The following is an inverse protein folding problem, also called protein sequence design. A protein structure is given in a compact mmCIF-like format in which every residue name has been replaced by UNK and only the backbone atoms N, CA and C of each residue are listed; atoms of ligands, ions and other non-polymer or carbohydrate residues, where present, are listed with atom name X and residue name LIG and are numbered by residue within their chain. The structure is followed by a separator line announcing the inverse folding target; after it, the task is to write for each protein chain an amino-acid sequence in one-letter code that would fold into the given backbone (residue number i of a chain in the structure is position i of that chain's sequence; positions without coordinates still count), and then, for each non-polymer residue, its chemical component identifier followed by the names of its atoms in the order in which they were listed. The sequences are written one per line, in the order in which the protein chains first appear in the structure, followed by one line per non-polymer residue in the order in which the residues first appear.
data_IF_889408793032
#
_entry.id   IF_889408793032
#
_cell.length_a   1.000
_cell.length_b   1.000
_cell.length_c   1.000
_cell.angle_alpha   90.00
_cell.angle_beta   90.00
_cell.angle_gamma   90.00
#
_symmetry.space_group_name_H-M   'P 1'
#
loop_
_entity.id
_entity.type
_entity.pdbx_description
1 polymer ?
#
# COMPACT_ATOMS: atom_id res chain seq x y z
N UNK A 1 -20.86 -0.12 4.12
CA UNK A 1 -19.65 0.05 2.93
C UNK A 1 -19.41 1.47 2.94
N UNK A 2 -20.52 2.77 2.45
CA UNK A 2 -20.26 4.08 2.53
C UNK A 2 -19.34 4.96 3.45
N UNK A 3 -19.74 4.68 4.64
CA UNK A 3 -18.86 4.98 5.78
C UNK A 3 -17.47 5.06 5.69
N UNK A 4 -16.83 3.72 5.05
CA UNK A 4 -15.57 3.38 5.07
C UNK A 4 -14.92 4.34 3.56
N UNK A 5 -16.03 4.87 2.78
CA UNK A 5 -15.35 5.82 1.60
C UNK A 5 -15.50 7.14 1.85
N UNK A 6 -13.75 7.63 1.34
CA UNK A 6 -13.38 8.71 1.72
C UNK A 6 -13.77 9.24 0.66
N UNK A 7 -14.50 10.23 -0.04
CA UNK A 7 -14.49 11.02 -1.70
C UNK A 7 -13.56 12.43 -1.18
N UNK A 8 -12.70 12.30 -2.03
CA UNK A 8 -11.56 13.40 -2.37
C UNK A 8 -11.95 14.54 -3.40
N UNK A 9 -12.23 15.51 -3.19
CA UNK A 9 -12.43 16.89 -4.34
C UNK A 9 -11.52 16.87 -5.23
N UNK A 10 -10.02 17.12 -4.35
CA UNK A 10 -8.76 16.85 -5.28
C UNK A 10 -8.12 15.47 -4.57
N UNK A 11 -7.59 14.85 -5.29
CA UNK A 11 -6.73 13.57 -4.76
C UNK A 11 -5.32 14.03 -4.94
N UNK A 12 -5.26 14.93 -5.62
CA UNK A 12 -3.90 15.31 -5.73
C UNK A 12 -3.61 16.49 -4.34
N UNK A 13 -4.11 16.49 -3.41
CA UNK A 13 -3.48 17.25 -2.53
C UNK A 13 -3.17 16.30 -1.42
N UNK A 14 -2.29 16.73 -0.66
CA UNK A 14 -1.70 15.89 0.06
C UNK A 14 -2.18 14.97 1.37
N UNK A 15 -3.53 15.28 1.86
CA UNK A 15 -4.47 15.32 2.85
C UNK A 15 -5.49 14.29 2.31
N UNK A 16 -5.37 14.09 1.12
CA UNK A 16 -5.75 12.58 0.48
C UNK A 16 -4.74 11.65 0.64
N UNK A 17 -4.65 11.23 1.76
CA UNK A 17 -4.04 10.09 2.61
C UNK A 17 -4.59 8.95 1.43
N UNK A 18 -3.06 8.00 1.13
CA UNK A 18 -3.58 7.62 0.29
C UNK A 18 -2.17 6.66 0.22
N UNK A 19 -1.88 5.13 0.41
CA UNK A 19 -0.76 4.31 0.36
C UNK A 19 -0.28 3.55 -0.95
N UNK A 20 -1.00 3.24 -1.77
CA UNK A 20 -1.53 3.25 -2.90
C UNK A 20 -2.66 3.89 -3.88
N UNK A 21 -2.54 4.23 -5.47
CA UNK A 21 -3.36 4.53 -6.50
C UNK A 21 -3.25 3.61 -7.15
N UNK A 22 -4.45 3.26 -7.45
CA UNK A 22 -5.25 2.53 -8.53
C UNK A 22 -5.81 3.54 -9.98
N UNK A 23 -4.39 3.28 -11.01
CA UNK A 23 -4.86 3.69 -12.02
C UNK A 23 -5.19 3.47 -13.31
N UNK A 24 -6.71 3.56 -14.05
CA UNK A 24 -7.16 2.93 -14.70
C UNK A 24 -6.91 4.18 -16.41
N UNK A 25 -5.67 3.95 -16.77
CA UNK A 25 -5.21 4.88 -18.05
C UNK A 25 -4.34 4.80 -19.28
N UNK A 26 -4.86 5.13 -20.48
CA UNK A 26 -4.02 4.60 -21.47
C UNK A 26 -2.17 5.19 -20.45
N UNK A 27 -1.45 5.28 -21.43
CA UNK A 27 0.36 5.38 -21.18
C UNK A 27 0.23 7.16 -20.97
N UNK A 28 -0.90 8.00 -21.64
CA UNK A 28 -0.76 9.51 -21.24
C UNK A 28 -1.27 9.53 -20.05
N UNK A 29 -2.26 9.26 -19.64
CA UNK A 29 -2.71 9.77 -18.41
C UNK A 29 -2.19 8.72 -17.00
N UNK A 30 -1.65 7.50 -17.61
CA UNK A 30 -0.66 6.90 -16.47
C UNK A 30 0.31 8.36 -15.85
N UNK A 31 1.21 8.30 -17.11
CA UNK A 31 2.06 9.72 -17.38
C UNK A 31 1.93 10.92 -16.13
N UNK A 32 0.77 11.48 -16.43
CA UNK A 32 -0.22 12.54 -16.08
C UNK A 32 -0.18 12.34 -14.48
N UNK A 33 -0.89 11.33 -14.02
CA UNK A 33 -1.05 10.41 -12.66
C UNK A 33 0.48 10.71 -12.28
N UNK A 34 0.89 10.18 -12.29
CA UNK A 34 2.32 10.11 -11.92
C UNK A 34 3.44 10.63 -11.81
N UNK A 35 3.34 11.81 -12.48
CA UNK A 35 3.47 13.49 -12.29
C UNK A 35 3.17 13.89 -11.17
N UNK A 36 1.90 14.09 -11.30
CA UNK A 36 1.18 14.88 -10.05
C UNK A 36 1.04 14.16 -9.02
N UNK A 37 1.63 12.73 -8.66
CA UNK A 37 1.55 11.79 -7.25
C UNK A 37 2.88 12.62 -6.91
N UNK A 38 3.62 12.53 -8.07
CA UNK A 38 5.31 13.07 -7.76
C UNK A 38 5.72 14.23 -7.27
N UNK A 39 4.63 15.06 -7.31
CA UNK A 39 4.28 16.67 -6.96
C UNK A 39 3.78 16.91 -5.74
N UNK A 40 3.12 15.59 -5.43
CA UNK A 40 2.43 16.04 -3.96
C UNK A 40 2.95 15.74 -2.80
N UNK A 41 3.46 16.84 -1.57
CA UNK A 41 3.66 16.55 -0.45
C UNK A 41 3.68 15.41 -0.05
N UNK A 42 4.17 14.61 1.22
CA UNK A 42 3.85 13.98 2.40
C UNK A 42 4.79 12.49 1.45
N UNK A 43 3.88 11.77 2.15
CA UNK A 43 4.64 9.54 1.61
C UNK A 43 4.25 9.85 -0.18
N UNK A 44 5.41 9.28 -0.71
CA UNK A 44 5.24 8.44 -1.62
C UNK A 44 4.31 7.51 -2.19
N UNK A 45 3.17 8.09 -2.83
CA UNK A 45 2.28 7.00 -3.39
C UNK A 45 2.49 6.17 -4.42
N UNK A 46 2.24 4.80 -3.67
CA UNK A 46 2.51 3.68 -5.35
C UNK A 46 1.69 3.83 -5.90
N UNK A 47 2.27 3.79 -7.52
CA UNK A 47 0.80 3.67 -8.37
C UNK A 47 0.68 1.73 -8.80
N UNK A 48 -0.53 1.47 -8.77
CA UNK A 48 -0.80 0.45 -9.83
C UNK A 48 -1.77 0.47 -10.96
N UNK A 49 -1.18 0.73 -12.00
CA UNK A 49 -1.13 0.60 -13.18
C UNK A 49 -2.18 -0.22 -13.88
N UNK A 50 -3.59 0.02 -14.05
CA UNK A 50 -4.44 -0.75 -14.87
C UNK A 50 -4.84 -0.70 -16.16
N UNK A 51 -5.11 -1.45 -17.17
CA UNK A 51 -5.66 -1.29 -18.60
C UNK A 51 -7.25 -0.56 -17.99
N UNK A 52 -7.64 0.52 -19.39
CA UNK A 52 -8.88 1.23 -18.99
C UNK A 52 -9.71 -0.11 -19.35
N UNK A 53 -10.81 -0.20 -18.20
CA UNK A 53 -11.73 -1.20 -18.07
C UNK A 53 -11.30 -2.69 -17.42
N UNK A 54 -10.19 -2.83 -16.72
CA UNK A 54 -9.72 -3.35 -16.07
C UNK A 54 -10.91 -3.63 -14.99
N UNK A 55 -11.01 -4.60 -14.56
CA UNK A 55 -11.69 -5.58 -13.15
C UNK A 55 -11.42 -6.44 -12.09
N UNK A 56 -9.51 -6.51 -12.52
CA UNK A 56 -8.67 -7.99 -11.45
C UNK A 56 -7.90 -6.10 -10.47
N UNK A 57 -8.42 -6.16 -9.15
CA UNK A 57 -7.79 -5.49 -8.50
C UNK A 57 -6.81 -6.21 -7.91
N UNK A 58 -5.33 -5.66 -8.09
CA UNK A 58 -4.28 -6.56 -7.40
C UNK A 58 -4.08 -6.56 -5.79
N UNK A 59 -4.88 -7.12 -5.20
CA UNK A 59 -5.06 -6.89 -3.43
C UNK A 59 -3.71 -7.49 -2.68
N UNK A 60 -2.74 -7.83 -3.82
CA UNK A 60 -1.85 -8.04 -2.75
C UNK A 60 -0.66 -6.78 -2.45
N UNK A 61 -1.43 -5.80 -3.55
CA UNK A 61 -0.88 -4.36 -3.30
C UNK A 61 -1.76 -2.94 -2.37
N UNK A 62 -2.71 -3.98 -1.65
CA UNK A 62 -3.49 -3.33 -0.70
C UNK A 62 -3.84 -3.79 0.69
N UNK A 63 -2.53 -4.47 1.32
CA UNK A 63 -2.28 -4.52 2.09
C UNK A 63 -0.68 -4.40 2.77
N UNK A 64 -0.71 -3.63 4.31
CA UNK A 64 0.38 -3.04 4.54
C UNK A 64 1.02 -4.27 5.29
N UNK A 65 2.13 -4.74 4.76
CA UNK A 65 3.02 -5.98 4.97
C UNK A 65 3.88 -5.69 6.82
N UNK A 66 3.89 -6.19 7.52
CA UNK A 66 4.64 -6.00 8.46
C UNK A 66 5.09 -7.43 9.36
N UNK A 67 6.41 -7.14 9.33
CA UNK A 67 7.68 -8.24 9.73
C UNK A 67 7.82 -7.75 11.45
N UNK A 68 7.54 -9.47 12.01
CA UNK A 68 7.76 -8.89 13.71
C UNK A 68 9.23 -10.37 13.69
N UNK A 69 10.19 -9.66 14.58
CA UNK A 69 11.26 -10.56 15.50
C UNK A 69 11.02 -10.55 16.45
N UNK A 70 10.61 -11.90 17.26
CA UNK A 70 10.49 -12.25 18.43
C UNK A 70 11.84 -12.91 18.79
N UNK A 71 12.76 -12.34 19.91
CA UNK A 71 13.54 -12.86 20.58
C UNK A 71 12.93 -14.18 21.87
N UNK A 72 12.71 -15.42 21.37
CA UNK A 72 11.87 -16.34 21.74
C UNK A 72 12.76 -17.44 23.17
N UNK A 73 14.47 -17.07 23.04
CA UNK A 73 14.95 -17.41 24.00
C UNK A 73 15.23 -15.78 25.24
N UNK A 74 14.39 -14.30 25.10
CA UNK A 74 14.76 -13.29 25.66
C UNK A 74 14.53 -13.78 27.24
N UNK A 75 13.98 -14.80 27.71
CA UNK A 75 14.09 -15.22 29.40
C UNK A 75 15.38 -16.06 29.94
N UNK A 76 16.03 -16.03 29.20
CA UNK A 76 17.21 -17.16 29.60
C UNK A 76 17.01 -18.60 28.75
N UNK A 77 16.37 -19.48 28.22
CA UNK A 77 16.44 -20.11 27.72
C UNK A 77 15.86 -20.18 25.97
N UNK A 78 16.15 -21.52 25.67
CA UNK A 78 14.99 -21.88 23.93
C UNK A 78 14.16 -23.05 24.69
N UNK A 79 13.36 -23.03 25.05
CA UNK A 79 12.24 -24.06 25.23
C UNK A 79 12.16 -25.17 23.76
N UNK A 80 11.93 -24.97 22.82
CA UNK A 80 11.89 -26.31 21.37
C UNK A 80 13.47 -26.58 21.54
N UNK A 81 14.66 -25.62 21.98
CA UNK A 81 15.82 -26.68 22.06
C UNK A 81 16.16 -27.63 23.65
N UNK A 82 15.45 -27.37 24.56
CA UNK A 82 14.92 -27.92 25.41
C UNK A 82 14.05 -29.66 25.04
N UNK A 83 13.69 -29.53 24.17
CA UNK A 83 12.68 -30.17 23.75
C UNK A 83 13.22 -31.81 23.38
N UNK A 84 14.50 -31.17 22.32
CA UNK A 84 15.42 -32.08 21.65
C UNK A 84 16.43 -33.07 22.33
N UNK A 85 16.10 -34.11 22.67
CA UNK A 85 16.70 -35.01 22.88
C UNK A 85 17.14 -36.38 22.59
#
# INVERSE_FOLDING_TARGET
VRDRIALAADWTQATAHADVAIVHADAGGLRDAAARLAARGGPIVAIAALPPGAAEAPLERLVTERALSVNTAAAGGNASLMAIG
#
